data_IF_026178869746
#
_entry.id   IF_026178869746
#
_cell.length_a   1.000
_cell.length_b   1.000
_cell.length_c   1.000
_cell.angle_alpha   90.00
_cell.angle_beta   90.00
_cell.angle_gamma   90.00
#
_symmetry.space_group_name_H-M   'P 1'
#
loop_
_entity.id
_entity.type
_entity.pdbx_description
1 polymer ?
#
# COMPACT_ATOMS: atom_id res chain seq x y z
N UNK A 1 -7.79 -4.15 8.81
CA UNK A 1 -7.01 -3.34 8.01
C UNK A 1 -7.39 -1.92 8.17
N UNK A 2 -6.83 -1.09 8.74
CA UNK A 2 -6.95 0.56 8.27
C UNK A 2 -5.82 1.11 7.73
N UNK A 3 -6.21 1.40 6.31
CA UNK A 3 -5.37 2.58 5.85
C UNK A 3 -4.82 3.84 6.23
N UNK A 4 -3.94 4.59 6.72
CA UNK A 4 -3.94 5.43 7.08
C UNK A 4 -3.54 6.82 6.23
N UNK A 5 -3.09 6.08 4.74
CA UNK A 5 -2.52 6.42 3.90
C UNK A 5 -3.04 5.99 2.53
N UNK A 6 -4.76 6.17 2.38
CA UNK A 6 -5.77 5.58 1.46
C UNK A 6 -5.42 5.77 -0.16
N UNK A 7 -4.95 7.39 -0.28
CA UNK A 7 -5.03 7.77 -1.42
C UNK A 7 -3.36 7.57 -2.21
N UNK A 8 -2.38 6.85 -1.80
CA UNK A 8 -1.40 6.45 -1.72
C UNK A 8 -1.72 4.73 -2.81
N UNK A 9 -0.77 4.17 -3.96
CA UNK A 9 -0.71 3.09 -4.28
C UNK A 9 -0.59 2.15 -3.86
N UNK A 10 -1.02 0.87 -3.63
CA UNK A 10 -0.60 -0.51 -3.27
C UNK A 10 1.48 -0.61 -3.41
N UNK A 11 1.22 -0.63 -4.69
CA UNK A 11 2.25 -0.90 -4.99
C UNK A 11 3.12 0.22 -5.63
N UNK A 12 3.02 0.71 -4.09
CA UNK A 12 4.96 1.57 -3.92
C UNK A 12 6.11 1.27 -4.54
N UNK A 13 6.82 2.71 -4.99
CA UNK A 13 8.31 1.88 -5.73
C UNK A 13 9.28 1.54 -4.57
N UNK A 14 10.00 0.54 -4.67
CA UNK A 14 11.20 0.26 -3.84
C UNK A 14 12.20 -0.52 -4.67
N UNK A 15 13.25 0.16 -4.64
CA UNK A 15 14.43 0.09 -6.06
C UNK A 15 14.87 -1.35 -5.45
N UNK A 16 14.85 -2.01 -5.03
CA UNK A 16 14.93 -3.45 -4.85
C UNK A 16 14.26 -4.13 -5.79
N UNK A 17 12.93 -3.97 -5.55
CA UNK A 17 12.03 -4.42 -5.87
C UNK A 17 11.94 -4.79 -7.20
N UNK A 18 11.89 -3.59 -7.91
CA UNK A 18 11.85 -3.31 -9.20
C UNK A 18 13.22 -4.01 -10.23
N UNK A 19 14.21 -4.09 -9.32
CA UNK A 19 15.62 -5.03 -9.66
C UNK A 19 14.41 -6.05 -9.98
N UNK A 20 13.75 -6.95 -9.39
CA UNK A 20 13.67 -8.07 -9.02
C UNK A 20 12.65 -8.63 -10.62
N UNK A 21 13.09 -9.45 -11.41
CA UNK A 21 12.56 -10.16 -12.90
C UNK A 21 10.97 -10.16 -12.28
N UNK A 22 10.60 -10.79 -11.44
CA UNK A 22 9.43 -11.03 -11.22
C UNK A 22 8.37 -9.65 -11.39
N UNK A 23 9.10 -8.45 -10.69
CA UNK A 23 8.16 -7.32 -10.82
C UNK A 23 8.74 -6.90 -12.19
N UNK A 24 9.30 -6.79 -12.76
CA UNK A 24 9.48 -5.74 -13.99
C UNK A 24 8.52 -6.57 -15.31
N UNK A 25 8.43 -8.09 -15.34
CA UNK A 25 7.19 -8.40 -15.82
C UNK A 25 5.72 -8.38 -15.32
N UNK A 26 5.63 -8.30 -13.45
CA UNK A 26 4.43 -7.61 -13.18
C UNK A 26 3.79 -6.87 -13.79
N UNK A 27 4.90 -5.53 -13.49
CA UNK A 27 4.70 -4.29 -14.20
C UNK A 27 4.64 -4.04 -16.04
N UNK A 28 5.31 -4.93 -16.66
CA UNK A 28 4.99 -5.16 -18.06
C UNK A 28 3.43 -5.21 -18.31
N UNK A 29 3.05 -6.32 -17.93
CA UNK A 29 1.73 -7.44 -17.42
C UNK A 29 0.40 -6.31 -17.45
N UNK A 30 0.84 -5.38 -16.20
CA UNK A 30 -0.25 -4.18 -16.25
C UNK A 30 -0.37 -3.33 -16.47
N UNK A 31 0.84 -2.64 -17.26
CA UNK A 31 0.56 -1.42 -18.07
C UNK A 31 0.31 -2.33 -19.67
N UNK A 32 0.59 -3.12 -20.16
CA UNK A 32 -0.17 -3.78 -20.99
C UNK A 32 -1.81 -4.46 -20.46
N UNK A 33 -2.08 -4.07 -19.70
CA UNK A 33 -3.45 -4.29 -18.90
C UNK A 33 -3.47 -6.10 -19.13
N UNK A 34 -2.92 -7.17 -19.64
CA UNK A 34 -3.10 -8.46 -19.78
C UNK A 34 -3.49 -8.75 -17.96
N UNK A 35 -2.98 -8.54 -16.68
CA UNK A 35 -3.26 -8.88 -15.39
C UNK A 35 -4.77 -9.32 -15.60
N UNK A 36 -4.90 -10.78 -14.98
CA UNK A 36 -6.15 -11.05 -14.56
C UNK A 36 -6.71 -10.72 -12.63
N UNK A 37 -7.79 -10.47 -12.63
CA UNK A 37 -8.38 -10.21 -10.82
C UNK A 37 -7.87 -12.38 -10.39
N UNK A 38 -6.78 -11.84 -9.08
CA UNK A 38 -6.74 -10.94 -8.44
C UNK A 38 -5.37 -10.08 -8.69
N UNK A 39 -4.60 -10.51 -9.95
CA UNK A 39 -3.39 -9.68 -9.75
C UNK A 39 -3.48 -8.16 -10.19
N UNK A 40 -4.67 -7.92 -10.52
CA UNK A 40 -5.12 -6.50 -10.25
C UNK A 40 -4.71 -5.70 -9.50
N UNK A 41 -5.11 -6.16 -7.82
CA UNK A 41 -5.10 -5.39 -6.77
C UNK A 41 -4.19 -4.97 -6.19
N UNK A 42 -3.11 -5.21 -6.60
CA UNK A 42 -1.60 -5.19 -6.34
C UNK A 42 -1.02 -3.74 -7.27
N UNK A 43 -1.79 -3.23 -8.14
CA UNK A 43 -1.93 -2.33 -8.61
C UNK A 43 -2.27 -0.94 -8.93
N UNK A 44 -3.67 -1.40 -7.75
CA UNK A 44 -4.33 -0.09 -7.64
C UNK A 44 -4.00 1.11 -7.04
N UNK A 45 -4.24 2.23 -7.48
CA UNK A 45 -3.74 3.35 -7.24
C UNK A 45 -4.55 4.00 -6.11
N UNK A 46 -5.00 3.30 -5.44
CA UNK A 46 -5.35 3.89 -4.09
C UNK A 46 -6.29 2.61 -3.46
N UNK A 47 -5.79 2.82 -1.98
CA UNK A 47 -6.21 1.94 -1.15
C UNK A 47 -8.12 2.11 -0.50
N UNK A 48 -9.01 1.10 -0.08
CA UNK A 48 -9.72 1.09 0.86
C UNK A 48 -9.44 2.11 1.98
N UNK A 49 -10.13 2.64 2.52
CA UNK A 49 -9.62 2.85 3.96
C UNK A 49 -9.93 2.07 5.06
N UNK A 50 -10.55 0.98 4.45
CA UNK A 50 -10.44 0.12 5.67
C UNK A 50 -10.91 -1.30 4.85
N UNK A 51 -10.33 -2.22 5.62
CA UNK A 51 -10.61 -3.94 4.96
C UNK A 51 -10.74 -4.65 5.73
N UNK A 52 -11.56 -5.70 5.67
CA UNK A 52 -11.85 -6.69 6.91
C UNK A 52 -12.07 -7.85 5.90
N UNK A 53 -11.88 -8.92 5.91
CA UNK A 53 -11.85 -10.14 5.60
C UNK A 53 -12.01 -11.71 6.65
N UNK A 54 -12.80 -12.19 5.93
CA UNK A 54 -12.59 -13.47 6.65
C UNK A 54 -12.05 -14.51 6.20
N UNK A 55 -10.91 -14.36 6.89
CA UNK A 55 -9.21 -15.34 6.25
C UNK A 55 -9.79 -17.14 6.41
N UNK A 56 -10.88 -17.46 6.75
CA UNK A 56 -11.44 -19.05 7.01
C UNK A 56 -11.57 -18.76 5.54
N UNK A 57 -13.16 -18.03 4.65
CA UNK A 57 -13.86 -18.43 3.61
C UNK A 57 -12.46 -18.10 2.41
N UNK A 58 -12.16 -16.83 2.50
CA UNK A 58 -11.03 -16.38 2.03
C UNK A 58 -9.86 -15.99 2.24
N UNK A 59 -8.58 -17.05 2.45
CA UNK A 59 -7.31 -17.31 2.47
C UNK A 59 -6.04 -16.40 1.93
N UNK A 60 -6.62 -15.41 0.79
CA UNK A 60 -5.95 -14.80 0.39
C UNK A 60 -6.40 -13.43 0.28
N UNK A 61 -7.41 -13.06 1.27
CA UNK A 61 -7.40 -11.35 1.67
C UNK A 61 -7.96 -10.95 0.35
N UNK A 62 -8.27 -11.55 -0.80
CA UNK A 62 -9.73 -10.55 -1.37
C UNK A 62 -10.55 -10.19 -1.98
N UNK A 63 -11.58 -10.72 -1.09
CA UNK A 63 -12.75 -10.24 -0.57
C UNK A 63 -12.88 -9.14 0.23
N UNK A 64 -12.75 -7.81 0.05
CA UNK A 64 -12.65 -6.76 1.04
C UNK A 64 -14.30 -7.03 1.50
N UNK A 65 -14.42 -7.37 3.06
CA UNK A 65 -16.11 -6.89 3.78
C UNK A 65 -16.53 -5.78 4.16
N UNK A 66 -15.33 -5.56 4.45
CA UNK A 66 -15.35 -3.89 5.24
C UNK A 66 -16.36 -3.34 4.21
N UNK A 67 -17.04 -2.75 3.19
CA UNK A 67 -18.60 -1.85 3.05
C UNK A 67 -19.38 -2.74 3.20
N UNK A 68 -19.83 -4.24 3.17
CA UNK A 68 -21.03 -5.05 3.15
C UNK A 68 -21.62 -4.73 4.85
N UNK A 69 -22.88 -5.02 4.57
CA UNK A 69 -23.72 -4.19 5.54
C UNK A 69 -23.75 -5.10 7.17
N UNK A 70 -24.01 -6.42 6.34
CA UNK A 70 -24.15 -7.73 7.47
C UNK A 70 -22.94 -7.65 7.71
N UNK A 71 -21.79 -7.05 7.58
CA UNK A 71 -20.31 -7.57 8.31
C UNK A 71 -19.83 -5.76 9.35
N UNK A 72 -20.90 -5.13 9.01
CA UNK A 72 -20.52 -4.08 10.27
C UNK A 72 -20.53 -3.66 11.63
N UNK A 73 -21.52 -4.35 12.20
CA UNK A 73 -21.15 -4.83 13.54
C UNK A 73 -19.41 -5.02 13.85
N UNK A 74 -19.19 -6.18 13.00
CA UNK A 74 -17.51 -7.04 13.62
C UNK A 74 -16.95 -5.82 13.04
N UNK A 75 -16.70 -4.74 11.98
CA UNK A 75 -15.63 -3.50 11.20
C UNK A 75 -15.91 -2.32 12.99
N UNK A 76 -17.06 -2.52 13.03
CA UNK A 76 -17.52 -1.26 14.37
C UNK A 76 -16.44 -1.71 15.58
N UNK A 77 -16.38 -3.34 16.05
CA UNK A 77 -15.73 -4.29 17.15
C UNK A 77 -14.40 -3.81 16.73
N UNK A 78 -13.90 -4.24 15.47
CA UNK A 78 -12.38 -4.19 15.28
C UNK A 78 -11.83 -2.66 15.48
N UNK A 79 -12.78 -1.66 15.04
CA UNK A 79 -12.01 -0.59 14.67
C UNK A 79 -12.09 0.37 16.45
N UNK A 80 -12.72 -0.04 17.49
CA UNK A 80 -12.80 0.08 18.76
C UNK A 80 -11.31 -0.27 19.10
N UNK A 81 -11.55 -1.71 19.29
CA UNK A 81 -10.41 -2.42 19.68
C UNK A 81 -8.90 -1.93 19.04
N UNK A 82 -8.64 -1.74 18.05
CA UNK A 82 -7.48 -1.17 17.23
C UNK A 82 -7.69 0.86 17.99
N UNK A 83 -8.51 1.22 18.29
CA UNK A 83 -8.61 3.07 18.59
C UNK A 83 -8.11 2.55 19.78
N UNK A 84 -8.87 1.88 20.80
CA UNK A 84 -8.43 1.55 22.35
C UNK A 84 -6.74 1.22 22.58
N UNK A 85 -6.35 -0.02 21.61
CA UNK A 85 -4.73 -0.27 21.63
C UNK A 85 -3.82 1.11 21.20
N UNK A 86 -4.06 1.87 19.91
CA UNK A 86 -3.46 3.15 19.50
C UNK A 86 -3.23 3.98 20.70
N UNK A 87 -3.87 4.14 21.77
CA UNK A 87 -4.17 5.35 23.41
C UNK A 87 -3.39 4.81 24.02
N UNK A 88 -3.63 3.24 24.39
CA UNK A 88 -3.14 2.84 25.51
C UNK A 88 -1.80 2.52 25.12
N UNK A 89 -1.29 2.32 24.04
CA UNK A 89 -0.09 1.75 23.70
C UNK A 89 1.21 3.40 23.20
N UNK A 90 0.24 4.58 23.57
CA UNK A 90 1.19 5.54 22.61
C UNK A 90 1.68 5.38 21.15
N UNK A 91 0.93 4.54 20.34
CA UNK A 91 1.29 4.33 19.04
C UNK A 91 1.15 5.37 18.23
N UNK A 92 2.26 6.14 18.01
CA UNK A 92 2.62 6.93 16.84
C UNK A 92 2.32 6.48 15.39
N UNK A 93 1.48 5.39 15.24
CA UNK A 93 1.82 5.46 13.38
C UNK A 93 0.95 6.16 12.80
N UNK A 94 -0.04 7.23 12.98
CA UNK A 94 -0.69 7.92 12.43
C UNK A 94 0.00 9.15 12.43
N UNK A 95 1.14 9.40 13.77
CA UNK A 95 1.91 10.72 13.09
C UNK A 95 2.19 10.95 12.05
N UNK A 96 2.51 11.63 11.29
CA UNK A 96 3.48 12.38 10.23
C UNK A 96 4.70 12.45 10.58
N UNK A 97 5.77 11.68 9.53
CA UNK A 97 7.18 11.38 9.79
C UNK A 97 7.31 12.76 10.06
N UNK A 98 7.50 14.12 9.59
CA UNK A 98 7.61 15.32 9.69
C UNK A 98 7.20 16.04 10.93
N UNK A 99 6.50 15.67 11.02
CA UNK A 99 6.16 15.80 12.73
C UNK A 99 7.11 15.27 13.61
N UNK A 100 7.05 13.64 13.53
CA UNK A 100 8.42 13.27 14.40
C UNK A 100 9.85 13.79 14.09
N UNK A 101 10.01 14.18 13.04
CA UNK A 101 11.59 14.45 12.83
C UNK A 101 11.35 16.19 13.66
N UNK A 102 10.27 17.09 13.70
CA UNK A 102 9.96 18.32 14.72
C UNK A 102 9.97 18.14 15.67
N UNK A 103 9.59 17.06 16.59
CA UNK A 103 9.67 16.65 18.15
C UNK A 103 11.09 16.29 18.56
N UNK A 104 11.87 16.18 17.17
CA UNK A 104 13.19 15.21 17.50
C UNK A 104 12.74 13.78 17.83
N UNK A 105 11.85 13.07 17.68
CA UNK A 105 11.90 11.77 17.98
C UNK A 105 12.70 10.86 16.88
N UNK A 106 12.78 11.21 15.69
CA UNK A 106 13.05 10.45 14.86
C UNK A 106 14.56 11.07 14.03
N UNK A 107 15.19 10.52 13.32
CA UNK A 107 15.82 11.49 12.38
C UNK A 107 15.45 11.82 11.11
N UNK A 108 15.82 12.26 10.87
CA UNK A 108 15.70 13.23 9.53
C UNK A 108 15.60 12.28 8.15
N UNK A 109 14.73 11.44 7.78
CA UNK A 109 14.74 10.85 6.73
C UNK A 109 13.77 10.89 5.22
N UNK A 110 13.23 12.30 5.72
CA UNK A 110 11.80 12.49 4.73
C UNK A 110 12.78 12.70 3.25
N UNK A 111 13.99 13.59 3.29
CA UNK A 111 14.60 13.74 1.80
C UNK A 111 14.47 12.14 0.92
N UNK A 112 14.90 11.14 1.37
CA UNK A 112 14.73 9.85 1.00
C UNK A 112 13.58 9.12 0.66
N UNK A 113 12.16 9.52 1.08
CA UNK A 113 10.97 8.91 1.50
C UNK A 113 10.17 9.58 0.33
N UNK A 114 10.66 10.61 0.28
CA UNK A 114 10.06 11.71 -1.15
C UNK A 114 10.51 11.12 -2.15
N UNK A 115 11.50 10.85 -2.49
CA UNK A 115 11.85 9.82 -3.80
C UNK A 115 10.78 9.02 -4.16
N UNK A 116 10.65 8.10 -2.98
CA UNK A 116 9.54 6.93 -3.38
C UNK A 116 8.21 7.29 -3.55
N UNK A 117 7.77 8.68 -2.82
CA UNK A 117 6.07 8.91 -3.15
C UNK A 117 6.14 9.32 -4.66
N UNK A 118 7.02 9.76 -4.82
CA UNK A 118 6.98 10.27 -6.73
C UNK A 118 6.18 8.81 -7.59
N UNK A 119 5.02 9.07 -8.22
CA UNK A 119 4.70 8.64 -9.30
C UNK A 119 5.55 7.72 -9.77
N UNK A 120 5.34 6.68 -10.31
CA UNK A 120 6.19 5.93 -11.26
C UNK A 120 5.77 6.76 -12.74
N UNK A 121 6.90 7.34 -13.67
CA UNK A 121 7.34 7.65 -14.76
C UNK A 121 7.15 7.10 -15.56
N UNK A 122 5.00 6.82 -16.22
CA UNK A 122 4.73 6.27 -17.13
C UNK A 122 5.22 6.62 -18.12
N UNK A 123 5.34 6.10 -19.19
CA UNK A 123 5.55 4.93 -19.98
C UNK A 123 7.15 3.95 -19.49
N UNK A 124 6.60 2.60 -19.22
CA UNK A 124 7.66 1.39 -19.58
C UNK A 124 7.28 1.17 -20.80
N UNK A 125 7.81 2.15 -21.78
CA UNK A 125 7.63 2.11 -23.17
C UNK A 125 8.77 1.18 -23.66
N UNK A 126 8.14 0.20 -24.38
CA UNK A 126 9.23 -0.63 -25.19
C UNK A 126 10.29 0.09 -25.90
N UNK A 127 11.30 -0.02 -25.19
CA UNK A 127 12.61 0.87 -25.70
C UNK A 127 13.10 2.11 -24.84
N UNK A 128 12.71 2.05 -23.11
CA UNK A 128 13.50 2.86 -22.50
C UNK A 128 14.68 2.24 -22.08
N UNK A 129 15.74 3.23 -22.46
CA UNK A 129 17.08 2.73 -22.25
C UNK A 129 17.45 2.58 -20.97
N UNK A 130 16.53 2.72 -19.75
CA UNK A 130 16.83 2.85 -18.71
C UNK A 130 16.36 1.31 -18.06
N UNK A 131 15.97 0.39 -19.22
CA UNK A 131 15.49 -1.11 -19.47
C UNK A 131 16.88 -1.85 -19.89
N UNK A 132 18.05 -0.67 -20.73
CA UNK A 132 19.00 -1.62 -21.62
C UNK A 132 20.58 -1.84 -20.28
N UNK A 133 20.24 -2.85 -19.82
CA UNK A 133 21.40 -3.56 -18.90
C UNK A 133 22.54 -3.87 -20.34
N UNK A 134 23.85 -2.80 -19.45
CA UNK A 134 25.45 -3.14 -20.30
C UNK A 134 25.82 -4.65 -19.48
#
# INVERSE_FOLDING_TARGET
IRNFRPELPYAQRVDYMEEMPTMQVWRKLNYEGKLKAPQKLFFQLTKPAEELYDVKSDPHEIKNLAGHPKYAPVLKEMRTALDNWITETHDMGAVPEEEMVRRGLVTDRLPEYQQRVKPLEIPLTPGDQRLKFN
#
